data_IF_213678774441
#
_entry.id   IF_213678774441
#
_cell.length_a   1.000
_cell.length_b   1.000
_cell.length_c   1.000
_cell.angle_alpha   90.00
_cell.angle_beta   90.00
_cell.angle_gamma   90.00
#
_symmetry.space_group_name_H-M   'P 1'
#
loop_
_entity.id
_entity.type
_entity.pdbx_description
1 polymer ?
#
# COMPACT_ATOMS: atom_id res chain seq x y z
N UNK A 1 37.29 -15.21 -18.09
CA UNK A 1 35.89 -15.18 -17.82
C UNK A 1 35.35 -14.10 -17.07
N UNK A 2 34.54 -13.18 -17.96
CA UNK A 2 33.74 -12.10 -17.89
C UNK A 2 32.70 -12.58 -17.53
N UNK A 3 32.03 -12.49 -16.22
CA UNK A 3 31.20 -12.34 -15.35
C UNK A 3 29.95 -11.44 -16.29
N UNK A 4 28.98 -11.69 -16.93
CA UNK A 4 28.55 -11.11 -17.58
C UNK A 4 27.06 -10.54 -16.53
N UNK A 5 27.63 -9.45 -16.26
CA UNK A 5 26.76 -8.95 -15.25
C UNK A 5 24.83 -8.69 -15.96
N UNK A 6 24.51 -9.54 -15.07
CA UNK A 6 23.09 -9.35 -15.29
C UNK A 6 22.50 -8.35 -14.89
N UNK A 7 22.32 -7.11 -16.13
CA UNK A 7 21.39 -6.01 -15.90
C UNK A 7 20.12 -6.73 -15.88
N UNK A 8 19.62 -7.11 -15.20
CA UNK A 8 18.36 -7.47 -14.95
C UNK A 8 17.60 -5.89 -14.97
N UNK A 9 17.00 -5.42 -15.86
CA UNK A 9 15.61 -4.09 -16.40
C UNK A 9 14.69 -4.84 -14.99
N UNK A 10 15.18 -4.24 -13.64
CA UNK A 10 14.06 -4.97 -12.29
C UNK A 10 13.28 -3.20 -12.66
N UNK A 11 12.23 -2.98 -13.11
CA UNK A 11 11.64 -1.53 -13.17
C UNK A 11 11.70 -1.47 -11.82
N UNK A 12 11.85 0.10 -11.55
CA UNK A 12 11.39 0.53 -10.36
C UNK A 12 10.69 0.47 -9.84
N UNK A 13 8.98 -0.13 -10.34
CA UNK A 13 8.20 -0.27 -10.04
C UNK A 13 7.71 -1.39 -9.17
N UNK A 14 8.63 -2.81 -9.34
CA UNK A 14 8.58 -3.79 -8.80
C UNK A 14 9.16 -3.69 -7.07
N UNK A 15 10.00 -2.61 -6.65
CA UNK A 15 10.47 -2.75 -5.51
C UNK A 15 9.41 -2.10 -4.68
N UNK A 16 8.21 -0.96 -5.07
CA UNK A 16 6.93 -0.69 -4.40
C UNK A 16 6.34 -1.98 -3.68
N UNK A 17 6.22 -1.68 -2.38
CA UNK A 17 5.63 -1.97 -1.33
C UNK A 17 3.83 -1.39 -1.48
N UNK A 18 3.00 -2.20 -0.91
CA UNK A 18 1.92 -1.58 -1.01
C UNK A 18 1.37 -1.73 0.28
N UNK A 19 1.29 -0.88 0.80
CA UNK A 19 1.14 -0.08 2.39
C UNK A 19 -0.19 0.21 2.69
N UNK A 20 -0.68 -0.36 3.79
CA UNK A 20 -2.73 -0.05 3.85
C UNK A 20 -2.91 0.36 5.41
N UNK A 21 -3.10 1.38 5.48
CA UNK A 21 -3.66 1.66 7.40
C UNK A 21 -4.73 2.63 7.03
N UNK A 22 -5.41 2.90 8.51
CA UNK A 22 -6.60 3.29 8.74
C UNK A 22 -5.83 5.00 9.21
N UNK A 23 -6.67 5.99 8.88
CA UNK A 23 -6.80 7.39 9.03
C UNK A 23 -7.84 7.94 8.97
N UNK A 24 -8.08 8.82 10.53
CA UNK A 24 -9.30 9.16 10.46
C UNK A 24 -9.13 10.79 10.08
N UNK A 25 -10.42 11.38 9.23
CA UNK A 25 -10.37 12.48 8.93
C UNK A 25 -11.76 13.17 9.23
N UNK A 26 -11.47 14.14 9.91
CA UNK A 26 -12.86 14.87 10.77
C UNK A 26 -13.16 13.76 11.60
N UNK A 27 -14.20 13.08 10.85
CA UNK A 27 -15.86 12.21 12.06
C UNK A 27 -15.48 11.14 11.69
N UNK A 28 -14.70 10.94 10.55
CA UNK A 28 -14.91 9.51 9.63
C UNK A 28 -13.49 9.21 9.79
N UNK A 29 -13.81 7.60 10.22
CA UNK A 29 -12.24 6.37 9.76
C UNK A 29 -12.46 6.31 8.03
N UNK A 30 -10.85 6.21 7.38
CA UNK A 30 -10.56 5.22 6.17
C UNK A 30 -9.98 4.65 6.12
N UNK A 31 -9.59 3.54 4.69
CA UNK A 31 -8.60 3.03 4.74
C UNK A 31 -7.75 3.66 3.79
N UNK A 32 -6.67 3.80 4.01
CA UNK A 32 -5.51 4.39 3.03
C UNK A 32 -4.99 2.95 2.90
N UNK A 33 -5.04 3.02 1.04
CA UNK A 33 -3.80 1.86 0.84
C UNK A 33 -2.71 2.79 -0.24
N UNK A 34 -1.84 2.41 -0.30
CA UNK A 34 -0.84 3.01 -1.50
C UNK A 34 0.91 2.06 -1.76
N UNK A 35 1.21 2.57 -2.86
CA UNK A 35 2.13 1.91 -3.49
C UNK A 35 3.32 2.82 -2.66
N UNK A 36 4.28 2.09 -2.12
CA UNK A 36 5.23 3.31 -1.70
C UNK A 36 6.62 2.76 -2.47
N UNK A 37 7.01 3.44 -2.93
CA UNK A 37 8.69 2.89 -3.70
C UNK A 37 9.49 3.24 -2.56
N UNK A 38 10.89 2.09 -3.16
CA UNK A 38 12.19 2.52 -2.36
C UNK A 38 12.36 4.59 -2.16
N UNK A 39 12.26 5.55 -2.70
CA UNK A 39 12.43 7.19 -2.67
C UNK A 39 11.09 7.28 -1.71
N UNK A 40 10.22 6.54 -1.03
CA UNK A 40 9.72 6.83 0.03
C UNK A 40 8.06 7.70 -1.15
N UNK A 41 8.05 7.43 -2.02
CA UNK A 41 7.12 8.33 -2.78
C UNK A 41 5.55 7.38 -2.99
N UNK A 42 4.48 7.93 -2.82
CA UNK A 42 3.48 6.89 -2.81
C UNK A 42 2.92 7.30 -3.74
N UNK A 43 2.41 5.84 -5.08
CA UNK A 43 1.74 5.91 -6.02
C UNK A 43 0.07 4.85 -5.04
N UNK A 44 -0.83 5.54 -6.73
CA UNK A 44 -1.98 4.26 -6.65
C UNK A 44 -2.26 4.52 -5.25
N UNK A 45 -2.70 5.61 -4.67
CA UNK A 45 -3.38 5.84 -3.36
C UNK A 45 -5.05 5.91 -3.89
N UNK A 46 -5.28 4.59 -2.90
CA UNK A 46 -6.51 4.41 -2.61
C UNK A 46 -7.62 4.90 -1.23
N UNK A 47 -8.36 5.40 -1.26
CA UNK A 47 -9.33 5.44 0.02
C UNK A 47 -10.58 4.86 0.04
N UNK A 48 -10.60 4.08 0.60
CA UNK A 48 -11.84 3.21 1.38
C UNK A 48 -12.61 3.61 2.36
N UNK A 49 -14.34 3.56 1.95
CA UNK A 49 -14.78 3.97 3.40
C UNK A 49 -15.56 5.36 3.26
N UNK A 50 -16.39 6.30 3.92
CA UNK A 50 -16.08 6.17 5.26
C UNK A 50 -16.40 4.81 5.87
N UNK A 51 -15.86 4.35 7.10
CA UNK A 51 -16.12 3.39 7.97
C UNK A 51 -16.72 3.97 9.23
N UNK A 52 -18.09 3.55 9.92
CA UNK A 52 -18.83 3.78 11.10
C UNK A 52 -17.27 4.09 12.36
N UNK A 53 -16.26 3.41 12.77
CA UNK A 53 -15.54 3.29 14.06
C UNK A 53 -14.18 2.64 12.94
N UNK A 54 -13.16 2.54 13.49
CA UNK A 54 -11.80 2.26 13.81
C UNK A 54 -11.84 0.87 13.88
N UNK A 55 -12.82 0.33 14.33
CA UNK A 55 -12.59 -1.37 14.16
C UNK A 55 -12.83 -1.91 13.15
N UNK A 56 -14.30 -1.58 12.24
CA UNK A 56 -14.67 -1.91 11.22
C UNK A 56 -13.78 -1.45 10.23
N UNK A 57 -13.10 -0.14 10.34
CA UNK A 57 -11.66 -0.15 9.14
C UNK A 57 -10.84 -1.28 9.03
N UNK A 58 -9.86 -1.24 10.87
CA UNK A 58 -9.39 -2.10 10.37
C UNK A 58 -9.37 -3.77 10.06
N UNK A 59 -11.16 -3.74 10.40
CA UNK A 59 -10.85 -5.31 9.38
C UNK A 59 -11.18 -5.27 8.34
N UNK A 60 -11.44 -4.07 7.57
CA UNK A 60 -11.33 -4.22 5.94
C UNK A 60 -9.89 -3.92 5.92
N UNK A 61 -8.75 -3.83 6.75
CA UNK A 61 -7.69 -3.73 6.67
C UNK A 61 -7.03 -5.20 6.49
N UNK A 62 -7.68 -5.72 7.88
CA UNK A 62 -7.20 -7.32 7.78
C UNK A 62 -7.97 -7.86 6.53
N UNK A 63 -8.87 -7.92 6.07
CA UNK A 63 -9.62 -8.39 5.05
C UNK A 63 -9.04 -8.25 3.82
N UNK A 64 -8.27 -7.11 3.74
CA UNK A 64 -7.92 -6.81 1.98
C UNK A 64 -6.25 -7.46 1.89
N UNK A 65 -5.54 -7.88 3.21
CA UNK A 65 -4.07 -8.46 3.57
C UNK A 65 -4.79 -10.02 3.54
N UNK A 66 -5.89 -10.19 3.47
CA UNK A 66 -5.99 -11.73 3.51
C UNK A 66 -6.65 -12.14 1.86
N UNK A 67 -6.97 -11.16 1.29
CA UNK A 67 -7.50 -11.57 -0.07
C UNK A 67 -6.18 -11.34 -1.14
N UNK A 68 -4.77 -11.73 -0.96
CA UNK A 68 -3.82 -11.92 -1.52
C UNK A 68 -3.30 -12.99 -1.46
#
# INVERSE_FOLDING_TARGET
MAETGRVGITPKSWTAQLHRGVMHLGKRWYVISAEIDEAGRAGGVRLDGPFADHEAAEAEVERQQRGR
#
